data_IF_223659427110
#
_entry.id   IF_223659427110
#
_cell.length_a   1.000
_cell.length_b   1.000
_cell.length_c   1.000
_cell.angle_alpha   90.00
_cell.angle_beta   90.00
_cell.angle_gamma   90.00
#
_symmetry.space_group_name_H-M   'P 1'
#
loop_
_entity.id
_entity.type
_entity.pdbx_description
1 polymer ?
#
# COMPACT_ATOMS: atom_id res chain seq x y z
N UNK A 1 -7.74 -7.93 -32.72
CA UNK A 1 -6.75 -7.91 -32.05
C UNK A 1 -7.35 -7.01 -31.41
N UNK A 2 -7.94 -6.57 -30.05
CA UNK A 2 -8.05 -5.43 -29.62
C UNK A 2 -6.90 -5.84 -27.84
N UNK A 3 -5.60 -5.22 -27.90
CA UNK A 3 -4.70 -4.76 -27.21
C UNK A 3 -5.79 -3.69 -25.73
N UNK A 4 -5.87 -4.13 -25.03
CA UNK A 4 -7.16 -3.27 -23.72
C UNK A 4 -5.19 -2.41 -23.41
N UNK A 5 -5.10 -1.03 -23.30
CA UNK A 5 -3.93 -0.55 -22.23
C UNK A 5 -4.32 -0.78 -20.73
N UNK A 6 -3.92 -1.77 -19.90
CA UNK A 6 -3.91 -1.42 -18.72
C UNK A 6 -3.68 -0.34 -18.66
N UNK A 7 -3.68 0.79 -17.42
CA UNK A 7 -3.39 2.00 -17.37
C UNK A 7 -2.61 2.19 -16.11
N UNK A 8 -1.34 1.65 -15.85
CA UNK A 8 -0.40 1.93 -14.61
C UNK A 8 -1.14 3.52 -13.76
N UNK A 9 -1.97 3.53 -13.03
CA UNK A 9 -2.30 4.56 -12.06
C UNK A 9 -1.12 5.33 -12.09
N UNK A 10 -1.02 6.21 -13.27
CA UNK A 10 0.27 7.61 -12.93
C UNK A 10 -0.68 8.63 -12.29
N UNK A 11 -0.67 9.25 -11.47
CA UNK A 11 -1.21 10.50 -11.12
C UNK A 11 -0.92 11.45 -12.05
N UNK A 12 -1.32 11.18 -13.18
CA UNK A 12 -1.63 12.33 -14.64
C UNK A 12 -3.09 12.74 -14.55
N UNK A 13 -3.56 13.77 -14.25
CA UNK A 13 -5.11 13.94 -14.65
C UNK A 13 -5.72 14.06 -15.73
N UNK A 14 -6.97 13.36 -15.64
CA UNK A 14 -7.81 12.94 -16.47
C UNK A 14 -8.05 11.39 -17.59
N UNK A 15 -8.75 10.61 -16.61
CA UNK A 15 -9.52 9.82 -17.83
C UNK A 15 -10.20 8.97 -17.11
N UNK A 16 -11.96 9.22 -16.55
CA UNK A 16 -12.69 8.28 -16.47
C UNK A 16 -13.07 7.29 -17.29
N UNK A 17 -12.91 5.65 -16.08
CA UNK A 17 -13.83 4.99 -16.82
C UNK A 17 -14.70 4.15 -16.15
N UNK A 18 -16.25 4.52 -16.04
CA UNK A 18 -16.65 3.78 -15.94
C UNK A 18 -16.62 2.45 -16.20
N UNK A 19 -16.57 1.43 -14.87
CA UNK A 19 -17.00 0.30 -15.18
C UNK A 19 -18.25 -0.12 -13.93
N UNK A 20 -19.52 0.05 -14.43
CA UNK A 20 -21.06 -0.12 -13.43
C UNK A 20 -20.46 -2.11 -13.34
N UNK A 21 -19.94 -2.51 -12.11
CA UNK A 21 -20.34 -4.23 -11.94
C UNK A 21 -21.43 -4.01 -11.25
N UNK A 22 -22.28 -5.37 -11.52
CA UNK A 22 -23.75 -5.49 -11.05
C UNK A 22 -23.50 -6.11 -9.49
N UNK A 23 -23.52 -5.91 -8.29
CA UNK A 23 -23.51 -5.73 -6.85
C UNK A 23 -24.76 -6.03 -6.23
N UNK A 24 -25.14 -7.48 -6.13
CA UNK A 24 -26.60 -7.53 -5.63
C UNK A 24 -26.71 -7.42 -4.36
N UNK A 25 -27.85 -6.44 -4.10
CA UNK A 25 -28.02 -5.95 -2.76
C UNK A 25 -28.53 -6.95 -2.15
N UNK A 26 -28.10 -7.16 -0.79
CA UNK A 26 -28.90 -7.36 0.66
C UNK A 26 -27.98 -6.61 1.36
N UNK A 27 -28.91 -6.25 2.20
CA UNK A 27 -28.81 -5.00 3.15
C UNK A 27 -28.74 -5.63 4.34
N UNK A 28 -27.20 -5.28 5.50
CA UNK A 28 -27.06 -5.45 6.83
C UNK A 28 -27.90 -4.70 7.54
N UNK A 29 -28.95 -5.15 8.47
CA UNK A 29 -29.67 -5.06 9.18
C UNK A 29 -28.62 -4.21 10.45
N UNK A 30 -28.63 -2.82 10.44
CA UNK A 30 -27.59 -2.04 11.44
C UNK A 30 -27.42 -0.58 11.41
N UNK A 31 -28.37 0.42 10.78
CA UNK A 31 -27.85 1.31 10.82
C UNK A 31 -27.70 1.81 12.02
N UNK A 32 -26.13 2.64 12.49
CA UNK A 32 -26.23 3.42 13.42
C UNK A 32 -26.87 4.75 13.23
N UNK A 33 -27.76 5.45 14.46
CA UNK A 33 -29.01 6.80 14.22
C UNK A 33 -27.88 7.87 13.91
N UNK A 34 -28.85 8.45 12.94
CA UNK A 34 -28.65 9.49 12.48
C UNK A 34 -28.64 10.82 13.05
N UNK A 35 -28.24 10.53 14.44
CA UNK A 35 -28.40 12.00 15.60
C UNK A 35 -27.31 11.87 16.13
N UNK A 36 -25.88 11.93 15.57
CA UNK A 36 -23.97 12.41 16.53
C UNK A 36 -24.11 13.74 15.37
N UNK A 37 -23.97 14.46 16.28
CA UNK A 37 -23.71 15.83 15.67
C UNK A 37 -22.64 15.80 14.65
N UNK A 38 -22.45 16.15 13.37
CA UNK A 38 -21.57 16.55 12.56
C UNK A 38 -20.58 16.86 12.68
N UNK A 39 -19.79 16.29 13.09
CA UNK A 39 -17.94 16.59 13.35
C UNK A 39 -17.56 17.26 11.46
N UNK A 40 -17.31 18.11 11.39
CA UNK A 40 -16.91 17.97 10.00
C UNK A 40 -15.93 17.59 9.42
N UNK A 41 -15.68 16.97 9.04
CA UNK A 41 -13.81 16.45 8.36
C UNK A 41 -13.58 17.68 7.97
N UNK A 42 -11.90 17.39 8.33
CA UNK A 42 -10.84 18.49 7.98
C UNK A 42 -11.00 18.38 6.06
N UNK A 43 -10.95 19.70 6.32
CA UNK A 43 -10.50 19.61 4.42
C UNK A 43 -9.37 19.89 3.87
N UNK A 44 -8.44 19.36 4.86
CA UNK A 44 -7.33 18.49 4.46
C UNK A 44 -6.74 17.46 5.52
N UNK A 45 -6.69 16.71 5.09
CA UNK A 45 -5.46 15.80 6.00
C UNK A 45 -4.08 15.25 5.68
N UNK A 46 -3.42 16.18 5.48
CA UNK A 46 -1.96 16.32 5.41
C UNK A 46 -1.40 15.64 6.41
N UNK A 47 -0.38 14.86 6.76
CA UNK A 47 0.71 14.97 7.78
C UNK A 47 1.38 16.37 8.25
N UNK A 48 1.14 16.50 8.97
CA UNK A 48 2.70 17.58 9.27
C UNK A 48 4.15 17.71 9.44
N UNK A 49 4.97 17.77 8.14
CA UNK A 49 6.28 17.51 7.85
C UNK A 49 7.12 18.64 8.55
N UNK A 50 7.98 18.56 9.40
CA UNK A 50 8.94 19.54 9.95
C UNK A 50 10.37 18.75 9.61
N UNK A 51 11.06 19.97 9.62
CA UNK A 51 13.03 19.43 9.47
C UNK A 51 12.92 18.23 10.55
N UNK A 52 12.18 18.00 11.40
CA UNK A 52 12.77 16.71 12.43
C UNK A 52 12.06 15.45 11.82
N UNK A 53 11.40 16.06 10.90
CA UNK A 53 10.19 14.40 10.33
C UNK A 53 11.27 13.26 9.65
N UNK A 54 10.86 12.11 10.00
CA UNK A 54 11.26 11.27 8.95
C UNK A 54 11.17 11.29 7.58
N UNK A 55 11.58 10.14 6.91
CA UNK A 55 11.41 10.42 5.44
C UNK A 55 9.88 10.42 4.92
N UNK A 56 9.41 10.97 3.91
CA UNK A 56 7.69 10.58 3.75
C UNK A 56 7.87 10.81 2.26
N UNK A 57 6.80 9.86 1.74
CA UNK A 57 6.03 9.83 0.58
C UNK A 57 4.95 9.85 0.72
N UNK A 58 4.68 9.56 -1.02
CA UNK A 58 2.53 9.43 -0.88
C UNK A 58 2.74 8.48 -2.10
N UNK A 59 1.91 7.35 -2.06
CA UNK A 59 0.62 7.34 -3.42
C UNK A 59 -0.30 7.83 -3.68
N UNK A 60 -0.66 8.92 -4.51
CA UNK A 60 -1.13 10.27 -5.26
C UNK A 60 -1.51 9.77 -6.12
N UNK A 61 -2.62 8.93 -6.98
CA UNK A 61 -2.81 8.82 -7.87
C UNK A 61 -3.86 10.10 -8.50
N UNK A 62 -4.08 11.66 -7.68
CA UNK A 62 -5.03 12.48 -7.44
C UNK A 62 -4.24 13.71 -7.41
N UNK A 63 -2.78 13.32 -7.24
CA UNK A 63 -2.11 14.79 -7.67
C UNK A 63 -1.83 15.79 -6.55
N UNK A 64 -2.42 15.53 -5.41
CA UNK A 64 -2.74 16.25 -4.12
C UNK A 64 -1.01 16.59 -3.31
N UNK A 65 -0.39 15.61 -3.70
CA UNK A 65 1.29 15.88 -3.08
C UNK A 65 2.16 16.28 -4.34
N UNK A 66 1.24 16.33 -5.87
CA UNK A 66 2.36 16.53 -6.45
C UNK A 66 3.28 17.68 -6.93
N UNK A 67 3.26 18.58 -5.84
CA UNK A 67 3.93 19.77 -5.47
C UNK A 67 4.45 20.22 -4.27
N UNK A 68 4.52 18.98 -3.41
CA UNK A 68 4.75 19.39 -1.75
C UNK A 68 6.66 18.93 -1.76
N UNK A 69 7.16 19.66 -1.53
CA UNK A 69 8.50 19.67 -1.53
C UNK A 69 8.84 18.40 -0.69
N UNK A 70 8.38 18.16 0.30
CA UNK A 70 8.41 17.15 1.37
C UNK A 70 8.34 15.92 1.11
N UNK A 71 7.67 15.68 -0.45
CA UNK A 71 7.26 14.16 -0.89
C UNK A 71 8.43 13.68 -1.39
N UNK A 72 9.32 12.54 -0.69
CA UNK A 72 10.31 11.74 -1.59
C UNK A 72 10.78 10.59 -1.84
N UNK A 73 9.27 10.14 -1.96
CA UNK A 73 8.77 8.74 -2.19
C UNK A 73 7.62 8.82 -3.06
N UNK A 74 7.63 8.32 -4.72
CA UNK A 74 6.30 7.82 -4.80
C UNK A 74 6.44 6.21 -5.17
N UNK A 75 5.37 6.35 -4.92
CA UNK A 75 4.50 5.00 -4.58
C UNK A 75 3.56 4.84 -5.41
N UNK A 76 3.95 3.79 -6.47
CA UNK A 76 3.17 3.14 -7.71
C UNK A 76 2.62 1.52 -6.87
N UNK A 77 1.43 1.32 -7.08
CA UNK A 77 0.80 -0.20 -7.60
C UNK A 77 0.64 -0.78 -9.41
N UNK A 78 0.70 -1.76 -9.13
CA UNK A 78 0.99 -2.34 -10.51
C UNK A 78 0.80 -3.89 -10.21
N UNK A 79 -0.21 -4.67 -11.25
CA UNK A 79 -0.58 -5.84 -11.53
C UNK A 79 0.87 -6.47 -12.24
N UNK A 80 1.33 -7.56 -11.93
CA UNK A 80 2.70 -8.13 -13.38
C UNK A 80 2.16 -8.63 -14.83
N UNK A 81 0.66 -8.83 -14.66
CA UNK A 81 -0.15 -9.35 -15.40
C UNK A 81 -1.19 -8.15 -15.95
N UNK A 82 -1.06 -8.49 -17.70
CA UNK A 82 -2.06 -7.52 -18.44
C UNK A 82 -1.45 -5.82 -18.50
N UNK A 83 0.03 -5.52 -18.13
CA UNK A 83 0.04 -4.20 -18.09
C UNK A 83 1.39 -3.75 -19.25
N UNK A 84 1.07 -2.70 -19.18
CA UNK A 84 2.58 -2.11 -20.11
C UNK A 84 3.68 -1.85 -19.71
N UNK A 85 4.57 -2.19 -19.50
CA UNK A 85 5.18 -2.20 -17.94
C UNK A 85 5.94 -1.07 -18.86
N UNK A 86 6.02 -0.40 -20.02
CA UNK A 86 7.11 0.75 -20.38
C UNK A 86 6.22 2.02 -19.97
N UNK A 87 5.29 2.10 -19.13
CA UNK A 87 5.13 3.19 -18.80
C UNK A 87 5.69 3.83 -17.19
N UNK A 88 6.35 2.61 -16.67
CA UNK A 88 7.04 2.78 -16.05
C UNK A 88 8.30 4.03 -15.87
N UNK A 89 8.63 4.50 -17.29
CA UNK A 89 9.62 5.43 -17.73
C UNK A 89 8.63 7.07 -17.23
N UNK A 90 7.41 7.07 -17.43
CA UNK A 90 6.81 8.18 -17.34
C UNK A 90 6.27 8.55 -15.82
N UNK A 91 6.33 7.47 -15.03
CA UNK A 91 6.62 7.46 -13.65
C UNK A 91 7.78 7.93 -13.18
N UNK A 92 8.97 7.50 -13.84
CA UNK A 92 10.48 7.46 -13.51
C UNK A 92 10.77 9.31 -13.70
N UNK A 93 9.97 9.82 -14.55
CA UNK A 93 10.53 10.99 -15.08
C UNK A 93 9.65 12.00 -14.49
N UNK A 94 8.71 12.05 -13.60
CA UNK A 94 7.85 12.22 -12.75
C UNK A 94 8.21 12.40 -11.75
N UNK A 95 8.67 11.57 -11.16
CA UNK A 95 9.96 11.19 -10.14
C UNK A 95 11.10 12.11 -10.00
N UNK A 96 12.15 11.78 -10.86
CA UNK A 96 13.25 12.81 -11.11
C UNK A 96 13.03 13.92 -11.28
N UNK A 97 11.88 14.65 -11.89
CA UNK A 97 11.39 16.05 -11.45
C UNK A 97 11.30 16.43 -10.71
N UNK A 98 11.10 15.93 -9.71
CA UNK A 98 10.92 16.42 -8.10
C UNK A 98 11.44 15.88 -6.94
N UNK A 99 13.02 15.09 -7.52
CA UNK A 99 13.67 14.46 -6.76
C UNK A 99 13.82 13.11 -5.45
N UNK A 100 12.63 12.44 -6.71
CA UNK A 100 11.86 11.40 -5.42
C UNK A 100 12.47 10.26 -6.35
N UNK A 101 12.58 9.19 -5.17
CA UNK A 101 12.75 7.60 -5.29
C UNK A 101 11.35 6.61 -5.74
N UNK A 102 11.25 5.89 -5.96
CA UNK A 102 10.02 4.92 -6.51
C UNK A 102 10.11 3.70 -5.38
N UNK A 103 8.84 3.26 -4.49
CA UNK A 103 8.07 2.59 -4.23
C UNK A 103 6.87 1.70 -5.00
N UNK A 104 7.64 0.37 -5.58
CA UNK A 104 6.77 -0.09 -6.49
C UNK A 104 6.06 -1.36 -6.05
N UNK A 105 4.72 -1.31 -5.52
CA UNK A 105 4.06 -2.72 -5.15
C UNK A 105 4.00 -3.12 -6.28
N UNK A 106 4.51 -4.50 -6.50
CA UNK A 106 4.04 -5.64 -7.47
C UNK A 106 2.99 -6.89 -7.20
N UNK A 107 2.09 -6.54 -7.57
CA UNK A 107 0.95 -7.80 -7.37
C UNK A 107 1.08 -9.11 -8.11
N UNK A 108 0.93 -10.33 -7.71
CA UNK A 108 1.62 -11.38 -8.42
C UNK A 108 -0.11 -11.51 -8.87
N UNK A 109 -1.28 -10.84 -9.82
CA UNK A 109 -2.06 -11.24 -10.39
C UNK A 109 -2.45 -10.51 -10.99
N UNK A 110 -3.53 -10.32 -11.89
CA UNK A 110 -4.04 -9.41 -13.19
C UNK A 110 -4.85 -8.89 -12.49
N UNK A 111 -5.13 -7.48 -12.77
CA UNK A 111 -6.45 -6.50 -12.74
C UNK A 111 -7.05 -6.42 -13.75
N UNK A 112 -7.45 -7.66 -14.63
CA UNK A 112 -8.56 -8.00 -15.73
C UNK A 112 -9.65 -8.65 -14.36
N UNK A 113 -10.96 -8.19 -14.93
CA UNK A 113 -11.84 -9.20 -14.74
C UNK A 113 -12.05 -10.35 -14.64
N UNK A 114 -11.19 -10.67 -15.89
CA UNK A 114 -11.09 -12.21 -16.33
C UNK A 114 -10.65 -13.38 -15.39
N UNK A 115 -9.62 -12.96 -15.12
CA UNK A 115 -8.96 -12.95 -14.17
C UNK A 115 -8.99 -14.29 -13.05
N UNK A 116 -8.57 -15.66 -13.09
CA UNK A 116 -9.47 -16.59 -12.34
C UNK A 116 -8.17 -17.49 -11.43
N UNK A 117 -6.93 -17.12 -11.62
CA UNK A 117 -6.52 -18.35 -10.67
C UNK A 117 -6.67 -18.20 -9.24
N UNK A 118 -6.62 -19.86 -8.79
CA UNK A 118 -7.29 -19.84 -7.11
C UNK A 118 -6.10 -19.70 -6.72
N UNK A 119 -5.56 -19.52 -5.06
CA UNK A 119 -4.41 -19.01 -4.38
C UNK A 119 -3.75 -20.23 -4.77
N UNK A 120 -3.92 -21.48 -4.88
CA UNK A 120 -3.01 -22.61 -4.73
C UNK A 120 -2.55 -22.57 -6.14
N UNK A 121 -3.57 -22.30 -7.36
CA UNK A 121 -2.22 -22.25 -8.42
C UNK A 121 -1.74 -21.21 -8.22
N UNK A 122 -2.01 -20.36 -8.33
CA UNK A 122 -1.09 -18.99 -8.07
C UNK A 122 -0.12 -19.24 -7.37
N UNK A 123 -0.02 -19.85 -6.36
CA UNK A 123 1.16 -20.43 -5.95
C UNK A 123 2.33 -20.87 -6.22
N UNK A 124 1.69 -22.45 -6.36
CA UNK A 124 1.84 -23.29 -7.84
C UNK A 124 2.80 -23.02 -8.86
N UNK A 125 2.28 -22.42 -9.54
CA UNK A 125 2.64 -21.75 -11.28
C UNK A 125 4.14 -20.73 -10.73
N UNK A 126 4.13 -19.71 -9.65
CA UNK A 126 5.23 -19.07 -8.81
C UNK A 126 6.35 -20.39 -8.87
N UNK A 127 6.23 -20.82 -7.60
CA UNK A 127 7.05 -21.82 -7.00
C UNK A 127 7.86 -23.06 -8.38
N UNK A 128 7.05 -23.46 -9.62
CA UNK A 128 7.32 -23.97 -10.41
C UNK A 128 7.86 -23.28 -11.41
N UNK A 129 7.88 -22.04 -11.75
CA UNK A 129 8.55 -21.22 -12.64
C UNK A 129 7.89 -20.78 -13.66
N UNK A 130 6.75 -21.37 -13.69
CA UNK A 130 5.92 -20.60 -14.81
C UNK A 130 5.68 -18.77 -14.80
N UNK A 131 5.81 -18.07 -13.79
CA UNK A 131 5.40 -17.47 -13.57
C UNK A 131 6.89 -16.05 -13.65
N UNK A 132 7.84 -16.77 -13.64
CA UNK A 132 9.34 -15.75 -13.48
C UNK A 132 9.84 -14.96 -14.44
N UNK A 133 9.06 -14.96 -15.82
CA UNK A 133 8.66 -13.93 -17.05
C UNK A 133 8.08 -13.18 -17.01
N UNK A 134 7.22 -12.96 -15.80
CA UNK A 134 6.31 -11.79 -15.29
C UNK A 134 7.38 -10.69 -14.25
N UNK A 135 8.38 -11.66 -13.52
CA UNK A 135 8.96 -10.71 -12.67
C UNK A 135 9.89 -10.22 -13.37
N UNK A 136 10.79 -10.97 -13.94
CA UNK A 136 11.70 -10.52 -15.08
C UNK A 136 11.23 -9.63 -15.50
N UNK A 137 10.06 -9.48 -16.49
CA UNK A 137 10.11 -8.57 -17.04
C UNK A 137 9.67 -7.18 -16.08
N UNK A 138 9.02 -6.76 -15.01
CA UNK A 138 8.93 -5.98 -14.55
C UNK A 138 10.27 -5.86 -13.91
N UNK A 139 11.41 -6.48 -13.69
CA UNK A 139 12.46 -5.99 -13.02
C UNK A 139 13.57 -5.00 -13.66
N UNK A 140 13.76 -6.30 -15.25
CA UNK A 140 13.92 -5.41 -16.48
C UNK A 140 13.59 -3.87 -16.50
N UNK A 141 12.35 -3.89 -17.19
CA UNK A 141 11.90 -2.59 -16.55
C UNK A 141 11.89 -1.38 -15.80
N UNK A 142 12.19 -2.17 -14.73
CA UNK A 142 12.56 -1.14 -13.53
C UNK A 142 13.91 -0.89 -13.43
N UNK A 143 15.03 -2.26 -14.04
CA UNK A 143 16.11 -2.13 -13.96
C UNK A 143 16.81 -0.30 -15.01
N UNK A 144 15.74 -0.09 -16.11
CA UNK A 144 16.39 1.29 -16.95
C UNK A 144 15.72 2.23 -16.23
N UNK A 145 15.29 2.65 -14.91
CA UNK A 145 14.46 3.71 -14.31
C UNK A 145 16.01 4.55 -14.01
N UNK A 146 16.13 5.75 -13.85
CA UNK A 146 17.29 6.63 -13.40
C UNK A 146 16.77 7.07 -11.63
N UNK A 147 15.57 6.66 -11.22
CA UNK A 147 14.90 6.96 -9.91
C UNK A 147 15.84 5.83 -9.10
N UNK A 148 16.03 5.87 -7.33
CA UNK A 148 16.05 4.80 -6.71
C UNK A 148 15.29 3.85 -6.67
N UNK A 149 15.05 2.73 -7.08
CA UNK A 149 13.64 1.53 -6.74
C UNK A 149 13.68 0.80 -5.84
N UNK A 150 12.49 0.76 -4.49
CA UNK A 150 12.25 -0.10 -4.25
C UNK A 150 11.03 -1.29 -4.59
N UNK A 151 11.48 -2.41 -4.56
CA UNK A 151 10.48 -3.06 -5.08
C UNK A 151 9.76 -3.63 -3.88
N UNK A 152 8.30 -3.96 -3.61
CA UNK A 152 7.49 -4.34 -2.48
C UNK A 152 6.69 -5.16 -3.31
N UNK A 153 6.74 -6.82 -2.83
CA UNK A 153 5.81 -7.89 -3.75
C UNK A 153 4.98 -8.84 -3.01
N UNK A 154 3.94 -8.90 -3.31
CA UNK A 154 2.82 -9.45 -2.86
C UNK A 154 2.69 -8.92 -0.85
N UNK A 155 2.62 -7.72 -1.03
CA UNK A 155 2.19 -6.92 0.20
C UNK A 155 1.16 -7.62 1.10
N UNK A 156 0.86 -7.67 2.38
CA UNK A 156 -0.29 -7.87 3.73
C UNK A 156 -0.79 -9.29 3.45
N UNK A 157 0.07 -10.21 3.71
CA UNK A 157 0.36 -11.82 3.07
C UNK A 157 -0.32 -12.24 4.53
N UNK A 158 -0.03 -11.86 6.05
CA UNK A 158 -0.30 -11.78 7.17
C UNK A 158 -1.49 -11.26 7.29
N UNK A 159 -2.74 -10.95 6.16
CA UNK A 159 -4.11 -10.46 6.27
C UNK A 159 -5.07 -11.54 6.02
N UNK A 160 -6.20 -11.87 7.10
CA UNK A 160 -6.99 -12.99 6.70
C UNK A 160 -8.26 -12.88 6.35
N UNK A 161 -8.58 -11.74 5.70
CA UNK A 161 -9.85 -11.63 4.84
C UNK A 161 -9.49 -12.15 3.58
N UNK A 162 -10.01 -12.23 2.11
CA UNK A 162 -9.84 -12.41 0.51
C UNK A 162 -9.85 -11.35 0.30
N UNK A 163 -9.02 -9.85 0.28
CA UNK A 163 -8.35 -8.81 -0.27
C UNK A 163 -7.39 -9.60 -1.43
N UNK A 164 -6.87 -10.69 -0.87
CA UNK A 164 -5.33 -11.07 -1.53
C UNK A 164 -5.22 -12.31 -1.44
N UNK A 165 -5.37 -12.72 -3.07
CA UNK A 165 -5.17 -14.39 -2.97
C UNK A 165 -3.80 -14.67 -2.74
N UNK A 166 -3.11 -14.19 -2.68
CA UNK A 166 -1.59 -14.43 -1.74
C UNK A 166 -1.77 -14.56 -0.37
N UNK A 167 -2.51 -13.95 0.70
CA UNK A 167 -2.74 -14.09 1.78
C UNK A 167 -3.01 -15.19 2.43
N UNK A 168 -4.02 -16.13 1.51
CA UNK A 168 -3.87 -17.57 1.92
C UNK A 168 -2.76 -18.47 1.86
N UNK A 169 -1.78 -18.15 1.38
CA UNK A 169 -0.73 -19.17 1.33
C UNK A 169 -0.15 -19.36 2.80
N UNK A 170 0.25 -20.96 2.84
CA UNK A 170 1.29 -21.05 4.58
C UNK A 170 2.38 -20.04 4.47
N UNK A 171 2.79 -19.78 5.77
CA UNK A 171 4.13 -19.12 5.91
C UNK A 171 5.46 -19.28 5.10
N UNK A 172 5.69 -20.72 5.25
CA UNK A 172 7.24 -21.32 4.66
C UNK A 172 7.01 -20.80 3.13
N UNK A 173 5.67 -21.44 1.94
CA UNK A 173 5.22 -21.20 1.07
C UNK A 173 5.18 -19.85 0.23
N UNK A 174 4.80 -18.96 1.11
CA UNK A 174 4.95 -17.39 0.62
C UNK A 174 6.30 -16.81 1.07
N UNK A 175 7.16 -17.19 1.82
CA UNK A 175 8.36 -17.14 1.67
C UNK A 175 9.33 -17.79 0.96
N UNK A 176 9.00 -18.97 -0.02
CA UNK A 176 10.12 -19.97 -0.84
C UNK A 176 9.64 -18.85 -2.47
N UNK A 177 7.84 -18.30 -2.40
CA UNK A 177 7.49 -17.53 -3.59
C UNK A 177 8.34 -16.21 -3.29
N UNK A 178 8.48 -15.59 -2.30
CA UNK A 178 8.99 -14.31 -2.13
C UNK A 178 10.69 -14.62 -2.68
N UNK A 179 11.52 -15.06 -2.06
CA UNK A 179 12.53 -15.77 -2.62
C UNK A 179 13.05 -15.96 -3.66
N UNK A 180 11.72 -16.55 -4.53
CA UNK A 180 12.19 -16.89 -5.89
C UNK A 180 11.94 -15.37 -6.25
N UNK A 181 10.97 -14.85 -6.50
CA UNK A 181 11.05 -13.47 -6.67
C UNK A 181 11.87 -12.45 -6.55
N UNK A 182 12.55 -12.54 -5.72
CA UNK A 182 13.71 -11.82 -5.26
C UNK A 182 14.95 -12.31 -6.38
N UNK A 183 14.98 -13.51 -5.93
CA UNK A 183 16.40 -13.97 -7.28
C UNK A 183 16.42 -14.14 -8.96
N UNK A 184 14.96 -13.88 -8.96
CA UNK A 184 14.79 -14.04 -10.19
C UNK A 184 15.04 -12.05 -10.88
N UNK A 185 14.38 -11.41 -9.83
CA UNK A 185 14.47 -10.08 -9.93
C UNK A 185 16.10 -9.53 -10.25
N UNK A 186 16.83 -10.18 -8.87
CA UNK A 186 18.38 -9.99 -8.87
C UNK A 186 18.94 -9.78 -10.20
N UNK A 187 18.54 -11.18 -11.12
CA UNK A 187 19.12 -11.02 -12.46
C UNK A 187 18.99 -10.38 -13.46
N UNK A 188 17.98 -9.57 -13.01
CA UNK A 188 17.44 -8.47 -14.56
C UNK A 188 17.52 -7.58 -13.38
N UNK A 189 17.78 -6.80 -11.83
CA UNK A 189 18.18 -5.77 -11.73
C UNK A 189 18.81 -5.77 -10.56
N UNK A 190 19.87 -5.27 -10.93
CA UNK A 190 21.10 -5.37 -9.65
C UNK A 190 21.17 -4.38 -8.52
N UNK A 191 20.06 -3.10 -8.74
CA UNK A 191 20.49 -1.96 -8.16
C UNK A 191 18.70 -1.96 -7.21
N UNK A 192 17.78 -2.59 -7.37
CA UNK A 192 16.57 -2.43 -7.15
C UNK A 192 16.49 -3.10 -5.33
N UNK A 193 16.12 -2.26 -4.54
CA UNK A 193 16.06 -2.95 -2.90
C UNK A 193 14.64 -3.81 -3.05
N UNK A 194 14.40 -4.51 -1.87
CA UNK A 194 13.52 -5.43 -1.58
C UNK A 194 12.85 -5.09 -0.23
N UNK A 195 11.30 -5.17 -0.44
CA UNK A 195 10.54 -4.70 0.75
C UNK A 195 9.71 -5.86 1.06
N UNK A 196 10.16 -6.44 2.19
CA UNK A 196 8.84 -7.14 2.49
C UNK A 196 8.18 -6.91 3.45
N UNK A 197 6.55 -6.72 3.46
CA UNK A 197 5.86 -5.76 3.57
C UNK A 197 4.14 -6.32 4.09
N UNK A 198 4.50 -7.25 5.34
CA UNK A 198 3.73 -6.98 5.91
C UNK A 198 2.68 -6.11 6.73
N UNK A 199 1.09 -6.87 7.05
CA UNK A 199 0.13 -5.40 7.61
C UNK A 199 0.49 -5.48 8.75
N UNK A 200 1.16 -6.28 9.34
CA UNK A 200 1.70 -6.28 10.93
C UNK A 200 1.27 -7.41 11.68
N UNK A 201 0.20 -8.25 11.64
CA UNK A 201 -0.41 -9.04 12.28
C UNK A 201 0.52 -9.86 13.08
N UNK A 202 -0.19 -10.57 14.02
CA UNK A 202 0.50 -11.97 14.99
C UNK A 202 0.49 -12.68 14.06
N UNK A 203 1.85 -13.30 14.42
CA UNK A 203 2.33 -14.41 13.31
C UNK A 203 2.89 -14.50 12.42
N UNK A 204 3.50 -12.81 12.20
CA UNK A 204 3.68 -12.52 10.67
C UNK A 204 5.22 -13.16 10.34
N UNK A 205 6.20 -13.65 11.59
CA UNK A 205 7.49 -14.23 11.81
C UNK A 205 7.86 -15.15 10.46
N UNK A 206 6.70 -16.04 10.69
CA UNK A 206 6.54 -17.56 10.28
C UNK A 206 6.56 -16.88 8.12
N UNK A 207 6.47 -15.87 8.40
CA UNK A 207 5.82 -15.02 6.62
C UNK A 207 7.57 -14.75 6.21
N UNK A 208 8.63 -14.51 7.30
CA UNK A 208 9.68 -13.94 6.97
C UNK A 208 10.79 -14.88 5.91
N UNK A 209 10.81 -14.44 4.72
CA UNK A 209 11.53 -15.05 3.78
C UNK A 209 13.15 -14.88 4.10
N UNK A 210 13.76 -14.42 5.33
CA UNK A 210 15.38 -14.39 5.29
C UNK A 210 15.90 -13.00 5.30
N UNK A 211 17.07 -12.88 5.69
CA UNK A 211 17.69 -11.29 5.92
C UNK A 211 18.17 -11.01 4.52
N UNK A 212 18.55 -12.72 3.79
CA UNK A 212 19.25 -11.72 2.02
C UNK A 212 18.36 -11.45 1.57
N UNK A 213 16.92 -11.81 1.50
CA UNK A 213 16.39 -11.18 0.58
C UNK A 213 15.34 -9.85 1.00
N UNK A 214 15.59 -9.61 2.30
CA UNK A 214 15.00 -8.42 2.58
C UNK A 214 15.93 -7.15 2.91
N UNK A 215 15.51 -6.17 2.34
CA UNK A 215 16.61 -5.00 2.81
C UNK A 215 15.67 -3.67 3.62
N UNK A 216 14.31 -3.62 3.26
CA UNK A 216 13.57 -3.13 3.92
C UNK A 216 12.20 -3.65 4.23
N UNK A 217 11.71 -3.47 5.73
CA UNK A 217 10.53 -4.50 6.33
C UNK A 217 9.64 -2.66 5.74
N UNK A 218 8.33 -3.39 5.57
CA UNK A 218 7.30 -2.51 5.23
C UNK A 218 6.20 -2.80 6.50
N UNK A 219 5.20 -1.35 6.74
CA UNK A 219 4.13 -1.80 7.35
C UNK A 219 2.88 -0.92 6.87
N UNK A 220 1.65 -1.71 7.30
CA UNK A 220 0.24 -0.94 6.84
C UNK A 220 -0.25 -0.43 8.14
N UNK A 221 -0.27 0.79 8.31
CA UNK A 221 -0.59 1.58 9.75
C UNK A 221 -2.18 2.58 9.11
N UNK A 222 -3.30 2.14 9.68
CA UNK A 222 -4.12 2.81 9.11
C UNK A 222 -5.18 3.24 10.57
N UNK A 223 -5.71 4.28 10.00
CA UNK A 223 -6.38 5.03 11.62
C UNK A 223 -7.68 5.27 10.97
N UNK A 224 -9.28 4.53 11.94
CA UNK A 224 -10.36 4.88 11.21
C UNK A 224 -10.92 4.88 12.52
N UNK A 225 -11.52 5.95 12.70
CA UNK A 225 -12.23 6.27 13.86
C UNK A 225 -13.67 5.54 14.09
N UNK A 226 -14.65 5.26 13.56
CA UNK A 226 -15.54 4.73 13.52
C UNK A 226 -15.48 3.20 13.80
N UNK A 227 -14.41 2.29 13.21
CA UNK A 227 -13.88 1.07 13.32
C UNK A 227 -12.88 0.96 15.03
N UNK A 228 -12.25 2.02 15.08
CA UNK A 228 -11.61 2.22 17.16
C UNK A 228 -12.75 2.22 17.92
N UNK A 229 -13.90 3.50 17.84
CA UNK A 229 -14.67 2.89 18.45
C UNK A 229 -15.73 1.94 18.34
N UNK A 230 -16.14 1.20 17.40
CA UNK A 230 -16.69 0.48 17.46
C UNK A 230 -16.24 -0.99 17.38
N UNK A 231 -15.28 -1.47 16.87
CA UNK A 231 -14.12 -3.01 17.19
C UNK A 231 -13.67 -3.06 18.23
N UNK A 232 -12.40 -1.64 18.70
CA UNK A 232 -11.24 -1.80 19.39
C UNK A 232 -12.19 -1.27 20.79
N UNK A 233 -12.85 -0.25 20.71
CA UNK A 233 -13.76 0.37 21.90
C UNK A 233 -13.27 1.42 21.96
N UNK A 234 -12.15 2.27 22.08
CA UNK A 234 -11.44 3.50 21.85
C UNK A 234 -10.57 4.03 20.36
N UNK A 235 -10.40 5.11 20.66
CA UNK A 235 -9.53 5.47 19.37
C UNK A 235 -8.13 5.61 19.63
N UNK A 236 -7.77 4.76 18.50
CA UNK A 236 -6.09 4.37 18.37
C UNK A 236 -5.24 5.40 17.89
N UNK A 237 -4.00 5.73 18.34
CA UNK A 237 -2.89 6.66 18.16
C UNK A 237 -2.10 6.45 16.72
N UNK A 238 -1.59 6.47 16.25
CA UNK A 238 -0.66 6.35 15.79
C UNK A 238 0.68 5.42 15.48
N UNK A 239 0.65 6.05 17.13
CA UNK A 239 2.32 5.73 18.14
C UNK A 239 1.90 4.38 18.92
N UNK A 240 0.11 3.98 18.97
CA UNK A 240 -0.26 3.11 19.55
C UNK A 240 0.01 1.75 18.75
N UNK A 241 -0.54 1.82 17.38
CA UNK A 241 -0.86 0.97 16.41
C UNK A 241 0.73 0.43 15.73
N UNK A 242 1.69 1.85 16.20
CA UNK A 242 3.32 1.26 15.11
C UNK A 242 3.95 0.56 16.94
N UNK A 243 3.88 1.02 17.84
CA UNK A 243 4.03 0.48 18.89
C UNK A 243 4.19 -1.19 18.78
N UNK A 244 3.14 -1.56 18.55
CA UNK A 244 2.51 -3.71 18.61
C UNK A 244 3.57 -3.70 17.31
N UNK A 245 3.08 -3.49 15.97
CA UNK A 245 3.33 -4.10 14.42
C UNK A 245 4.92 -3.77 14.70
N UNK A 246 5.49 -2.42 15.42
CA UNK A 246 7.31 -2.30 15.46
C UNK A 246 7.94 -3.11 16.25
N UNK A 247 6.94 -4.04 17.78
CA UNK A 247 7.42 -4.61 18.62
C UNK A 247 7.92 -6.16 17.64
N UNK A 248 7.11 -6.39 16.44
CA UNK A 248 7.02 -7.39 15.94
C UNK A 248 7.88 -7.66 15.09
N UNK A 249 8.32 -6.59 14.51
CA UNK A 249 9.48 -6.72 13.30
C UNK A 249 10.86 -6.29 13.46
N UNK A 250 10.91 -5.70 14.78
CA UNK A 250 12.22 -4.87 15.16
C UNK A 250 13.29 -5.92 15.15
N UNK A 251 12.96 -7.22 15.39
CA UNK A 251 14.28 -8.02 15.60
C UNK A 251 14.58 -8.65 14.40
N UNK A 252 14.46 -8.32 13.29
CA UNK A 252 14.93 -8.52 11.68
C UNK A 252 16.07 -7.51 11.85
N UNK A 253 16.28 -7.18 12.14
CA UNK A 253 17.43 -5.92 12.01
C UNK A 253 17.64 -4.94 10.79
N UNK A 254 16.25 -4.59 10.18
CA UNK A 254 16.25 -4.08 9.18
C UNK A 254 15.39 -2.33 9.35
N UNK A 255 15.89 -1.00 8.19
CA UNK A 255 15.44 -0.49 8.63
C UNK A 255 13.88 -0.11 8.13
N UNK A 256 12.86 0.16 8.46
CA UNK A 256 11.50 0.11 8.47
C UNK A 256 10.96 1.33 8.10
N UNK A 257 9.43 1.23 7.42
CA UNK A 257 8.92 2.11 6.83
C UNK A 257 7.27 2.00 6.77
N UNK A 258 6.53 3.17 7.17
CA UNK A 258 4.81 2.73 6.94
C UNK A 258 4.98 2.76 5.47
N UNK A 259 4.70 1.68 4.71
CA UNK A 259 4.36 1.96 3.37
C UNK A 259 2.97 1.73 2.91
N UNK A 260 2.22 1.94 3.67
CA UNK A 260 0.82 2.43 3.53
C UNK A 260 0.22 3.00 4.45
N UNK A 261 -0.53 4.48 4.60
CA UNK A 261 -0.39 5.01 5.77
C UNK A 261 -2.21 5.66 5.63
N UNK A 262 -2.79 5.55 6.39
CA UNK A 262 -3.82 6.55 6.24
C UNK A 262 -4.68 7.00 7.37
N UNK A 263 -5.96 8.20 7.34
CA UNK A 263 -6.57 8.11 8.85
C UNK A 263 -7.83 8.90 8.08
N UNK A 264 -8.97 8.18 8.68
CA UNK A 264 -10.38 9.07 8.50
C UNK A 264 -11.20 9.19 9.94
N UNK A 265 -11.52 10.21 9.82
CA UNK A 265 -12.55 10.27 11.04
C UNK A 265 -12.80 11.91 11.46
N UNK A 266 -13.30 12.51 12.93
CA UNK A 266 -13.76 13.87 13.38
C UNK A 266 -12.45 14.61 12.67
N UNK A 267 -12.18 16.35 13.03
CA UNK A 267 -11.26 16.77 13.01
C UNK A 267 -10.73 16.83 13.88
N UNK A 268 -10.66 16.51 15.28
CA UNK A 268 -10.15 15.77 16.43
C UNK A 268 -8.99 15.13 16.14
N UNK A 269 -9.52 13.75 15.82
CA UNK A 269 -8.73 12.29 15.16
C UNK A 269 -7.99 12.83 13.84
N UNK A 270 -8.57 13.17 13.18
CA UNK A 270 -7.52 13.62 12.04
C UNK A 270 -6.19 14.38 12.17
N UNK A 271 -6.69 15.67 12.98
CA UNK A 271 -5.55 16.66 13.30
C UNK A 271 -4.73 15.57 14.36
N UNK A 272 -5.03 14.89 15.27
CA UNK A 272 -3.67 14.32 16.12
C UNK A 272 -2.87 13.21 15.22
N UNK A 273 -3.91 12.71 14.43
CA UNK A 273 -2.94 11.31 13.64
C UNK A 273 -2.06 12.54 12.67
N UNK A 274 -2.59 13.46 11.89
CA UNK A 274 -1.41 14.28 10.83
C UNK A 274 -0.28 14.73 11.90
N UNK A 275 -0.48 14.96 12.72
CA UNK A 275 0.40 15.83 13.88
C UNK A 275 1.39 14.82 14.12
N UNK A 276 0.87 13.46 14.06
CA UNK A 276 2.08 12.57 15.11
C UNK A 276 2.80 11.40 13.95
N UNK A 277 2.07 11.43 12.72
CA UNK A 277 2.84 10.04 11.93
C UNK A 277 4.43 10.26 11.37
N UNK A 278 4.77 11.78 10.97
CA UNK A 278 5.86 11.83 10.53
C UNK A 278 6.96 12.51 11.30
N UNK A 279 6.32 11.94 12.71
CA UNK A 279 7.32 12.24 13.66
C UNK A 279 8.56 11.06 13.74
N UNK A 280 9.68 12.04 14.46
CA UNK A 280 11.22 10.67 14.59
C UNK A 280 10.76 10.66 16.21
N UNK A 281 10.33 9.15 16.61
CA UNK A 281 10.41 8.47 18.11
C UNK A 281 11.74 8.06 18.36
N UNK A 282 11.74 8.12 19.57
CA UNK A 282 13.35 7.64 20.35
C UNK A 282 12.76 5.65 20.36
N UNK A 283 11.31 5.40 20.68
CA UNK A 283 10.92 3.96 20.48
C UNK A 283 10.99 3.39 19.01
N UNK A 284 10.80 4.24 18.05
CA UNK A 284 10.98 3.60 16.98
C UNK A 284 12.09 3.46 16.08
N UNK A 285 13.26 3.26 16.53
CA UNK A 285 14.70 4.03 16.03
C UNK A 285 15.20 3.60 14.43
N UNK A 286 14.29 2.46 14.16
CA UNK A 286 14.36 1.79 12.82
C UNK A 286 13.19 2.25 11.84
N UNK A 287 12.03 3.29 12.12
CA UNK A 287 11.21 4.00 11.09
C UNK A 287 11.79 5.37 10.65
N UNK A 288 12.25 4.96 9.72
CA UNK A 288 12.88 5.51 8.50
C UNK A 288 12.40 6.41 7.80
N UNK A 289 11.01 6.47 7.34
CA UNK A 289 9.89 6.50 6.56
C UNK A 289 8.48 6.18 6.76
N UNK A 290 7.49 7.04 6.19
CA UNK A 290 6.08 6.69 5.86
C UNK A 290 5.99 6.74 4.50
N UNK A 291 4.31 6.75 3.75
CA UNK A 291 4.12 6.87 2.68
C UNK A 291 2.57 6.92 2.90
N UNK A 292 2.11 7.80 2.53
CA UNK A 292 0.62 7.97 2.91
C UNK A 292 -0.34 7.40 1.56
N UNK A 293 -1.09 6.71 1.88
CA UNK A 293 -1.88 6.16 0.81
C UNK A 293 -3.18 7.44 0.37
N UNK A 294 -3.08 7.86 -0.54
CA UNK A 294 -3.92 8.79 -0.97
C UNK A 294 -4.80 8.38 -2.07
N UNK A 295 -5.52 8.20 -1.52
CA UNK A 295 -6.96 7.30 -2.29
C UNK A 295 -7.94 6.92 -1.31
N UNK A 296 -9.58 6.38 -1.96
CA UNK A 296 -10.01 5.48 -1.10
C UNK A 296 -9.96 3.87 -1.05
N UNK A 297 -10.45 3.43 -0.12
CA UNK A 297 -10.26 2.52 0.44
C UNK A 297 -10.89 1.48 -1.10
N UNK A 298 -10.46 0.76 -2.19
CA UNK A 298 -11.41 -0.44 -2.81
C UNK A 298 -11.82 -1.89 -2.31
N UNK A 299 -11.03 -1.85 -1.06
CA UNK A 299 -11.63 -3.03 -0.15
C UNK A 299 -12.51 -2.87 1.04
N UNK A 300 -13.84 -3.83 1.49
CA UNK A 300 -14.67 -3.01 2.29
C UNK A 300 -13.71 -3.27 3.83
N UNK A 301 -13.70 -2.46 4.93
CA UNK A 301 -13.37 -2.92 6.03
C UNK A 301 -14.15 -4.00 7.14
N UNK A 302 -13.55 -4.66 7.64
CA UNK A 302 -14.54 -6.14 8.47
C UNK A 302 -15.39 -5.23 9.19
N UNK A 303 -16.01 -6.02 9.16
CA UNK A 303 -17.61 -5.83 10.25
C UNK A 303 -18.15 -4.72 9.41
N UNK A 304 -18.49 -4.76 8.14
CA UNK A 304 -19.26 -4.15 7.21
C UNK A 304 -19.16 -2.18 7.73
N UNK A 305 -17.90 -2.23 8.18
CA UNK A 305 -17.40 -0.69 8.24
C UNK A 305 -17.20 0.10 7.01
N UNK A 306 -17.30 -0.27 5.85
CA UNK A 306 -17.28 0.22 4.75
C UNK A 306 -15.90 0.41 3.92
N UNK A 307 -15.72 1.41 2.99
CA UNK A 307 -14.85 1.74 2.44
C UNK A 307 -14.46 3.36 2.29
N UNK A 308 -13.24 3.15 3.44
CA UNK A 308 -12.55 4.42 4.12
C UNK A 308 -12.15 5.25 3.14
N UNK A 309 -11.85 6.75 3.21
CA UNK A 309 -11.97 7.28 2.26
C UNK A 309 -10.35 7.98 2.78
N UNK A 310 -9.12 7.79 2.52
CA UNK A 310 -7.74 8.46 2.87
C UNK A 310 -7.63 9.50 2.17
N UNK A 311 -8.31 9.80 1.33
CA UNK A 311 -7.53 11.08 0.71
C UNK A 311 -7.31 12.32 1.32
N UNK A 312 -6.39 12.91 1.34
CA UNK A 312 -5.74 14.04 1.93
C UNK A 312 -6.84 15.23 1.70
N UNK A 313 -7.30 15.62 0.59
CA UNK A 313 -8.52 16.47 0.28
C UNK A 313 -9.86 16.01 -0.09
N UNK A 314 -10.62 16.16 0.23
CA UNK A 314 -12.19 15.77 0.00
C UNK A 314 -12.76 16.83 -0.87
N UNK A 315 -12.86 16.82 -2.10
CA UNK A 315 -13.72 17.38 -2.64
C UNK A 315 -15.30 16.88 -2.81
N UNK A 316 -15.89 17.93 -1.96
CA UNK A 316 -16.68 17.85 -1.78
C UNK A 316 -17.61 17.27 -3.55
N UNK A 317 -18.38 16.00 -3.25
CA UNK A 317 -18.78 15.28 -3.98
C UNK A 317 -20.31 16.64 -4.14
N UNK A 318 -20.74 16.87 -5.89
CA UNK A 318 -21.35 17.80 -5.71
C UNK A 318 -22.64 16.79 -5.67
N UNK A 319 -23.59 17.44 -4.63
CA UNK A 319 -24.79 16.27 -4.13
C UNK A 319 -25.84 16.83 -5.90
N UNK A 320 -25.91 15.52 -6.13
CA UNK A 320 -26.88 15.75 -7.50
C UNK A 320 -28.08 15.00 -7.06
#
# INVERSE_FOLDING_TARGET
MNRKLAVIALSCAGLMLNGAGLAANKRPLGVPNENSATATTPSDKRPVITPASIGFGAYDPHGDFGVDPNSKIEHLFLPWEDVDLRTLVLADDYAQKRGRSLLISVEPWSWSPNWRLSSSQLLQSILSGERDGYMAAVCSEAAKLKSDVTIRWAQEMDETDNQFTWAHWNPPDYAKAYQRMVTVCRENNKTAKYMWSPKGNEGLEAFYPGTNFVDIVGLSVFGYQPYDQGVIGHETSFVEQMREKYARVKGFGKPIMVAELGYEGDAGYVRDWAQSVAKSYPEFPELKAIVYFDDREVYPWPKGYGLPNWRVVQTREASN
#
